data_IF_086282348403
#
_entry.id   IF_086282348403
#
_cell.length_a   1.000
_cell.length_b   1.000
_cell.length_c   1.000
_cell.angle_alpha   90.00
_cell.angle_beta   90.00
_cell.angle_gamma   90.00
#
_symmetry.space_group_name_H-M   'P 1'
#
loop_
_entity.id
_entity.type
_entity.pdbx_description
1 polymer ?
#
# COMPACT_ATOMS: atom_id res chain seq x y z
N UNK A 1 7.16 -56.04 -19.16
CA UNK A 1 6.48 -54.92 -18.55
C UNK A 1 6.35 -54.17 -19.06
N UNK A 2 5.32 -53.73 -19.18
CA UNK A 2 4.61 -51.96 -19.66
C UNK A 2 4.45 -51.05 -18.95
N UNK A 3 5.32 -49.99 -18.89
CA UNK A 3 5.33 -49.12 -17.88
C UNK A 3 4.89 -48.44 -18.69
N UNK A 4 3.85 -47.75 -18.26
CA UNK A 4 2.81 -46.54 -18.21
C UNK A 4 3.41 -45.31 -16.94
N UNK A 5 3.50 -44.24 -17.30
CA UNK A 5 3.96 -43.14 -16.68
C UNK A 5 2.57 -42.15 -16.44
N UNK A 6 2.57 -42.10 -15.58
CA UNK A 6 1.54 -40.95 -14.88
C UNK A 6 1.70 -39.62 -15.21
N UNK A 7 0.84 -39.20 -15.67
CA UNK A 7 1.14 -37.54 -16.35
C UNK A 7 0.81 -36.63 -14.95
N UNK A 8 2.06 -35.90 -14.51
CA UNK A 8 1.91 -34.95 -13.54
C UNK A 8 1.81 -33.74 -13.88
N UNK A 9 1.69 -32.91 -14.62
CA UNK A 9 2.08 -31.61 -15.22
C UNK A 9 0.99 -31.03 -14.62
N UNK A 10 1.13 -29.58 -13.96
CA UNK A 10 0.21 -28.78 -13.87
C UNK A 10 -0.82 -28.46 -14.54
N UNK A 11 -1.57 -28.05 -14.88
CA UNK A 11 -2.79 -27.19 -15.64
C UNK A 11 -2.52 -25.91 -15.69
N UNK A 12 -2.38 -25.29 -16.81
CA UNK A 12 -2.25 -23.56 -16.80
C UNK A 12 -3.71 -23.04 -16.02
N UNK A 13 -4.92 -23.26 -16.06
CA UNK A 13 -5.97 -23.28 -15.53
C UNK A 13 -5.68 -23.01 -13.70
N UNK A 14 -5.02 -24.23 -13.20
CA UNK A 14 -4.36 -24.03 -11.60
C UNK A 14 -3.72 -23.15 -11.75
N UNK A 15 -2.41 -23.17 -12.43
CA UNK A 15 -1.42 -21.59 -12.06
C UNK A 15 -2.80 -20.24 -12.11
N UNK A 16 -3.12 -20.35 -13.03
CA UNK A 16 -4.07 -19.28 -13.15
C UNK A 16 -4.74 -18.67 -11.60
N UNK A 17 -5.31 -19.89 -11.34
CA UNK A 17 -5.85 -19.75 -10.10
C UNK A 17 -4.84 -19.21 -9.04
N UNK A 18 -3.85 -20.27 -8.62
CA UNK A 18 -2.72 -20.14 -7.74
C UNK A 18 -2.15 -18.85 -7.59
N UNK A 19 -2.25 -18.13 -8.98
CA UNK A 19 -1.82 -16.63 -8.50
C UNK A 19 -2.86 -15.65 -8.45
N UNK A 20 -4.16 -15.60 -9.01
CA UNK A 20 -4.79 -14.43 -9.04
C UNK A 20 -6.16 -14.58 -7.96
N UNK A 21 -6.63 -15.55 -7.13
CA UNK A 21 -7.29 -16.28 -6.22
C UNK A 21 -7.46 -15.01 -4.98
N UNK A 22 -6.37 -14.66 -4.67
CA UNK A 22 -5.89 -13.95 -3.14
C UNK A 22 -5.91 -12.73 -3.05
N UNK A 23 -5.47 -12.00 -4.77
CA UNK A 23 -5.29 -10.38 -4.83
C UNK A 23 -6.25 -9.93 -5.08
N UNK A 24 -6.77 -9.14 -4.30
CA UNK A 24 -7.68 -7.50 -5.33
C UNK A 24 -7.68 -6.96 -5.82
N UNK A 25 -8.48 -6.71 -6.68
CA UNK A 25 -8.70 -6.08 -7.79
C UNK A 25 -7.57 -4.62 -7.78
N UNK A 26 -7.41 -3.62 -7.16
CA UNK A 26 -6.78 -2.55 -6.21
C UNK A 26 -5.53 -3.28 -6.88
N UNK A 27 -4.87 -4.04 -5.71
CA UNK A 27 -3.98 -4.48 -5.52
C UNK A 27 -3.00 -5.17 -6.74
N UNK A 28 -3.98 -5.49 -7.57
CA UNK A 28 -4.00 -6.08 -9.29
C UNK A 28 -3.58 -4.69 -9.77
N UNK A 29 -3.92 -3.71 -9.34
CA UNK A 29 -3.99 -2.32 -10.63
C UNK A 29 -2.71 -1.89 -9.81
N UNK A 30 -2.16 -1.62 -8.89
CA UNK A 30 -1.39 -1.33 -7.70
C UNK A 30 0.02 -1.88 -8.18
N UNK A 31 -0.05 -3.50 -8.65
CA UNK A 31 1.07 -4.24 -9.30
C UNK A 31 1.85 -3.71 -10.66
N UNK A 32 0.62 -3.27 -11.48
CA UNK A 32 0.78 -2.47 -12.84
C UNK A 32 1.40 -1.38 -12.69
N UNK A 33 1.21 -0.68 -11.67
CA UNK A 33 1.47 1.05 -11.13
C UNK A 33 2.80 1.03 -11.24
N UNK A 34 2.96 -0.26 -9.89
CA UNK A 34 4.46 -0.09 -9.31
C UNK A 34 5.54 -0.71 -10.68
N UNK A 35 5.17 -1.24 -11.26
CA UNK A 35 5.96 -1.56 -13.16
C UNK A 35 6.60 0.25 -13.40
N UNK A 36 5.58 0.32 -14.14
CA UNK A 36 5.93 2.03 -14.30
C UNK A 36 6.76 3.11 -13.35
N UNK A 37 6.40 2.81 -11.64
CA UNK A 37 7.59 3.79 -10.85
C UNK A 37 8.94 2.84 -10.73
N UNK A 38 8.92 1.64 -10.42
CA UNK A 38 10.40 0.87 -10.48
C UNK A 38 11.17 0.84 -12.03
N UNK A 39 10.32 1.36 -13.00
CA UNK A 39 11.36 1.91 -14.56
C UNK A 39 11.33 2.77 -14.38
N UNK A 40 10.51 3.94 -13.88
CA UNK A 40 10.91 5.09 -14.04
C UNK A 40 12.17 5.55 -13.13
N UNK A 41 12.40 4.86 -11.43
CA UNK A 41 13.45 4.86 -10.63
C UNK A 41 14.44 4.77 -11.00
N UNK A 42 14.38 3.71 -12.23
CA UNK A 42 15.56 2.92 -12.42
C UNK A 42 16.38 4.01 -13.94
N UNK A 43 15.68 4.76 -14.25
CA UNK A 43 16.04 5.65 -14.98
C UNK A 43 16.28 6.96 -14.89
N UNK A 44 15.57 7.20 -13.34
CA UNK A 44 15.77 8.63 -12.53
C UNK A 44 17.54 8.64 -12.08
N UNK A 45 18.24 10.01 -12.18
CA UNK A 45 19.56 9.24 -11.61
C UNK A 45 19.31 10.69 -10.29
N UNK A 46 18.48 11.41 -9.91
CA UNK A 46 18.05 11.99 -8.95
C UNK A 46 17.06 11.79 -7.62
N UNK A 47 16.91 11.14 -7.71
CA UNK A 47 15.73 10.96 -6.76
C UNK A 47 14.09 11.28 -7.06
N UNK A 48 14.21 12.23 -8.13
CA UNK A 48 12.83 13.04 -8.55
C UNK A 48 12.37 12.15 -9.68
N UNK A 49 11.33 11.94 -9.67
CA UNK A 49 10.49 11.31 -10.62
C UNK A 49 9.18 12.33 -11.33
N UNK A 50 9.77 13.24 -11.63
CA UNK A 50 9.19 14.15 -12.76
C UNK A 50 9.66 14.30 -13.95
N UNK A 51 8.20 14.18 -14.79
CA UNK A 51 8.20 13.83 -16.14
C UNK A 51 8.09 12.53 -16.48
N UNK A 52 8.24 11.47 -15.19
CA UNK A 52 7.46 10.24 -15.69
C UNK A 52 5.97 10.48 -14.92
N UNK A 53 5.36 9.45 -15.94
CA UNK A 53 3.77 9.34 -15.66
C UNK A 53 2.97 8.04 -16.04
N UNK A 54 2.53 7.61 -15.39
CA UNK A 54 1.27 6.18 -15.36
C UNK A 54 -0.27 6.81 -15.67
N UNK A 55 -1.21 6.28 -17.11
CA UNK A 55 -2.10 6.68 -17.36
C UNK A 55 -2.88 5.63 -17.70
N UNK A 56 -4.47 5.73 -16.55
CA UNK A 56 -5.05 4.21 -16.39
C UNK A 56 -6.33 5.13 -17.22
N UNK A 57 -7.01 3.96 -18.34
CA UNK A 57 -8.12 4.15 -18.33
C UNK A 57 -9.14 2.94 -17.90
N UNK A 58 -10.28 3.17 -17.65
CA UNK A 58 -11.40 2.10 -16.65
C UNK A 58 -12.54 2.84 -17.44
N UNK A 59 -13.29 1.91 -18.58
CA UNK A 59 -14.57 2.28 -18.87
C UNK A 59 -15.05 1.39 -20.18
N UNK A 60 -16.31 1.32 -20.22
CA UNK A 60 -16.75 0.47 -21.47
C UNK A 60 -17.36 1.92 -22.45
N UNK A 61 -17.07 2.44 -23.03
CA UNK A 61 -17.61 3.16 -24.44
C UNK A 61 -17.30 2.78 -25.70
N UNK A 62 -18.56 2.31 -26.33
CA UNK A 62 -18.99 2.29 -27.73
C UNK A 62 -17.80 2.79 -28.89
N UNK A 63 -17.05 3.98 -28.25
CA UNK A 63 -15.86 4.03 -29.23
C UNK A 63 -14.42 3.94 -28.70
N UNK A 64 -14.60 3.43 -27.68
CA UNK A 64 -13.08 2.81 -27.06
C UNK A 64 -13.44 1.36 -27.64
N UNK A 65 -11.59 0.91 -28.44
CA UNK A 65 -11.52 -0.03 -28.45
C UNK A 65 -10.92 -1.29 -27.60
N UNK A 66 -11.00 -0.51 -26.01
CA UNK A 66 -10.50 -1.42 -25.33
C UNK A 66 -11.51 -1.19 -24.09
N UNK A 67 -11.41 -1.95 -22.96
CA UNK A 67 -11.91 -1.98 -21.17
C UNK A 67 -11.39 -1.23 -20.80
N UNK A 68 -10.18 -1.34 -20.45
CA UNK A 68 -9.18 -1.25 -19.80
C UNK A 68 -7.91 -1.08 -20.47
N UNK A 69 -7.02 0.12 -20.32
CA UNK A 69 -5.32 0.47 -20.81
C UNK A 69 -4.80 0.88 -19.66
N UNK A 70 -3.72 0.49 -19.87
CA UNK A 70 -2.78 1.58 -18.96
C UNK A 70 -1.36 1.67 -19.60
N UNK A 71 -0.99 2.72 -19.62
CA UNK A 71 0.39 3.22 -20.35
C UNK A 71 1.62 3.94 -19.47
N UNK A 72 2.65 3.73 -20.01
CA UNK A 72 3.41 4.79 -18.94
C UNK A 72 4.73 5.38 -20.03
N UNK A 73 5.14 5.99 -19.77
CA UNK A 73 6.27 6.47 -20.39
C UNK A 73 7.74 6.25 -19.67
N UNK A 74 7.68 5.55 -19.24
CA UNK A 74 9.02 5.06 -18.24
C UNK A 74 9.86 3.69 -18.76
N UNK A 75 10.15 3.87 -19.92
CA UNK A 75 11.86 3.40 -20.68
C UNK A 75 11.06 2.14 -22.01
N UNK A 76 10.06 1.58 -21.15
CA UNK A 76 9.60 0.17 -21.72
C UNK A 76 10.50 -0.90 -21.67
N UNK A 77 10.19 -1.95 -22.07
CA UNK A 77 10.80 -3.65 -21.56
C UNK A 77 11.83 -3.63 -23.16
N UNK A 78 13.04 -4.71 -22.86
CA UNK A 78 13.53 -5.02 -24.11
C UNK A 78 13.15 -5.95 -24.92
N UNK A 79 13.39 -6.35 -26.24
CA UNK A 79 13.07 -7.28 -26.50
C UNK A 79 13.74 -8.58 -25.61
N UNK A 80 15.00 -8.36 -25.32
CA UNK A 80 15.67 -9.35 -24.67
C UNK A 80 14.94 -9.66 -23.10
N UNK A 81 14.82 -8.67 -22.12
CA UNK A 81 14.30 -9.19 -21.79
C UNK A 81 12.80 -9.55 -21.21
N UNK A 82 12.24 -9.11 -22.21
CA UNK A 82 10.77 -9.54 -22.86
C UNK A 82 11.12 -11.32 -23.11
N UNK A 83 11.37 -11.68 -23.72
CA UNK A 83 12.06 -13.17 -23.65
C UNK A 83 12.97 -13.95 -22.06
N UNK A 84 13.79 -13.54 -21.58
CA UNK A 84 13.99 -13.91 -21.00
C UNK A 84 13.74 -13.95 -19.57
N UNK A 85 13.07 -12.67 -19.01
CA UNK A 85 12.87 -11.95 -17.83
C UNK A 85 11.15 -11.72 -17.54
N UNK A 86 10.42 -10.87 -18.32
CA UNK A 86 9.46 -10.28 -18.01
C UNK A 86 8.30 -11.22 -18.36
N UNK A 87 8.47 -11.91 -18.93
CA UNK A 87 7.15 -12.71 -18.97
C UNK A 87 7.56 -14.45 -18.64
N UNK A 88 8.53 -14.93 -18.14
CA UNK A 88 8.75 -15.55 -17.09
C UNK A 88 8.18 -16.00 -16.05
N UNK A 89 7.26 -17.08 -15.76
CA UNK A 89 6.33 -17.38 -14.60
C UNK A 89 7.32 -17.38 -13.37
N UNK A 90 7.71 -16.77 -12.54
CA UNK A 90 8.69 -16.86 -11.74
C UNK A 90 9.49 -16.75 -12.13
N UNK A 91 10.65 -16.14 -11.01
CA UNK A 91 12.17 -15.88 -11.37
C UNK A 91 13.10 -17.01 -10.89
N UNK A 92 13.73 -17.53 -11.49
CA UNK A 92 14.96 -18.34 -10.96
C UNK A 92 15.34 -17.92 -9.24
N UNK A 93 14.86 -19.03 -8.35
CA UNK A 93 15.00 -17.92 -6.86
C UNK A 93 16.45 -18.10 -6.61
N UNK A 94 17.62 -18.30 -6.91
CA UNK A 94 19.00 -17.92 -6.79
C UNK A 94 19.16 -16.67 -7.13
N UNK A 95 18.56 -16.18 -7.94
CA UNK A 95 18.43 -14.57 -8.37
C UNK A 95 17.31 -13.60 -7.83
N UNK A 96 17.63 -13.56 -6.18
CA UNK A 96 16.40 -13.03 -5.57
C UNK A 96 16.47 -11.50 -5.73
N UNK A 97 17.19 -10.68 -6.15
CA UNK A 97 17.66 -9.02 -6.79
C UNK A 97 16.15 -8.82 -7.71
N UNK A 98 15.63 -9.46 -8.15
CA UNK A 98 14.70 -9.26 -9.02
C UNK A 98 13.69 -9.71 -8.20
N UNK A 99 12.29 -8.96 -8.03
CA UNK A 99 11.06 -9.03 -6.95
C UNK A 99 10.41 -10.56 -7.57
N UNK A 100 9.14 -10.64 -6.61
CA UNK A 100 8.53 -12.33 -6.96
C UNK A 100 8.54 -12.94 -8.60
N UNK A 101 8.33 -11.73 -9.91
CA UNK A 101 8.20 -11.89 -10.84
C UNK A 101 6.64 -12.08 -11.49
N UNK A 102 5.73 -11.84 -10.26
CA UNK A 102 4.70 -12.20 -10.56
C UNK A 102 3.44 -11.54 -10.93
N UNK A 103 3.95 -10.03 -10.53
CA UNK A 103 3.03 -8.71 -10.37
C UNK A 103 2.05 -8.49 -11.67
N UNK A 104 3.08 -7.93 -12.67
CA UNK A 104 2.29 -8.55 -14.36
C UNK A 104 2.16 -8.98 -14.68
N UNK A 105 2.23 -10.02 -14.37
CA UNK A 105 1.48 -11.89 -15.26
C UNK A 105 0.01 -11.80 -14.21
N UNK A 106 0.22 -11.99 -13.06
CA UNK A 106 -1.06 -11.71 -12.34
C UNK A 106 -1.87 -10.69 -12.47
N UNK A 107 -1.34 -9.82 -12.48
CA UNK A 107 -2.56 -8.42 -13.06
C UNK A 107 -3.38 -8.56 -14.51
N UNK A 108 -2.46 -9.83 -15.39
CA UNK A 108 -2.91 -9.96 -16.24
C UNK A 108 -4.17 -10.93 -16.65
N UNK A 109 -3.63 -11.96 -16.01
CA UNK A 109 -4.18 -12.65 -15.72
C UNK A 109 -5.69 -13.04 -15.39
N UNK A 110 -5.92 -11.84 -14.04
CA UNK A 110 -7.36 -11.68 -13.34
C UNK A 110 -7.53 -10.46 -13.93
N UNK A 111 -7.65 -9.90 -14.36
CA UNK A 111 -8.24 -8.07 -15.45
C UNK A 111 -8.65 -9.03 -16.81
N UNK A 112 -7.50 -9.94 -17.71
CA UNK A 112 -8.15 -9.94 -18.98
C UNK A 112 -8.25 -11.18 -19.27
N UNK A 113 -9.24 -11.65 -20.68
CA UNK A 113 -9.79 -12.79 -21.40
C UNK A 113 -8.95 -12.75 -22.30
N UNK A 114 -8.38 -11.45 -22.83
CA UNK A 114 -7.46 -11.16 -24.01
C UNK A 114 -6.77 -9.83 -24.01
N UNK A 115 -5.78 -10.01 -23.79
CA UNK A 115 -5.01 -8.57 -24.14
C UNK A 115 -3.92 -8.55 -24.73
N UNK A 116 -3.32 -7.16 -25.20
CA UNK A 116 -2.21 -6.30 -26.01
C UNK A 116 -1.13 -6.00 -24.80
N UNK A 117 0.13 -6.32 -25.21
CA UNK A 117 1.11 -5.38 -24.44
C UNK A 117 1.96 -5.34 -25.53
N UNK A 118 2.16 -3.81 -25.74
CA UNK A 118 2.91 -3.37 -26.45
C UNK A 118 3.90 -2.58 -25.95
N UNK A 119 5.98 -2.85 -26.19
CA UNK A 119 6.46 -2.06 -25.96
C UNK A 119 7.40 -1.25 -26.59
N UNK A 120 7.92 -0.05 -26.31
CA UNK A 120 8.35 1.10 -26.73
C UNK A 120 9.77 1.43 -26.19
N UNK A 121 11.02 1.08 -26.55
CA UNK A 121 12.12 1.57 -26.09
C UNK A 121 12.71 2.18 -27.20
N UNK A 122 13.85 3.02 -26.91
CA UNK A 122 14.70 4.06 -27.75
C UNK A 122 15.24 3.26 -28.97
N UNK A 123 15.42 1.49 -29.12
CA UNK A 123 15.95 1.27 -30.30
C UNK A 123 15.03 -0.40 -30.20
N UNK A 124 13.96 -0.54 -29.75
CA UNK A 124 13.32 -1.80 -30.24
C UNK A 124 11.47 -1.26 -30.12
N UNK A 125 11.13 -2.01 -30.96
CA UNK A 125 9.22 -1.91 -30.63
C UNK A 125 8.64 -3.62 -30.89
N UNK A 126 8.01 -4.41 -29.61
CA UNK A 126 7.68 -5.74 -29.94
C UNK A 126 6.11 -5.58 -29.22
N UNK A 127 5.70 -6.60 -29.64
CA UNK A 127 4.15 -6.75 -29.43
C UNK A 127 3.60 -8.08 -28.75
N UNK A 128 3.35 -8.07 -27.75
CA UNK A 128 2.56 -9.48 -27.06
C UNK A 128 1.16 -9.57 -27.65
N UNK A 129 0.70 -10.55 -27.51
CA UNK A 129 -1.19 -10.86 -27.51
C UNK A 129 -1.38 -12.24 -27.16
N UNK A 130 -2.61 -11.84 -26.65
CA UNK A 130 -3.04 -13.08 -25.79
C UNK A 130 -4.45 -13.24 -25.77
N UNK A 131 -4.88 -14.06 -25.99
CA UNK A 131 -6.39 -14.83 -25.64
C UNK A 131 -5.90 -15.93 -24.42
N UNK A 132 -6.25 -15.75 -23.61
CA UNK A 132 -6.26 -16.19 -22.15
C UNK A 132 -6.58 -18.03 -22.08
N UNK A 133 -7.83 -17.78 -22.71
CA UNK A 133 -8.50 -19.35 -23.05
C UNK A 133 -7.94 -19.99 -24.19
N UNK A 134 -7.75 -19.76 -25.22
CA UNK A 134 -7.14 -20.09 -26.31
C UNK A 134 -5.36 -20.55 -25.43
N UNK A 135 -5.31 -19.84 -24.93
CA UNK A 135 -3.30 -20.04 -24.50
C UNK A 135 -3.29 -21.02 -23.71
N UNK A 136 -4.66 -21.07 -22.71
CA UNK A 136 -4.88 -22.35 -21.77
C UNK A 136 -4.97 -23.79 -22.57
N UNK A 137 -5.97 -23.97 -23.34
CA UNK A 137 -5.87 -25.57 -24.23
C UNK A 137 -4.42 -25.42 -25.00
N UNK A 138 -3.77 -24.53 -24.96
CA UNK A 138 -2.53 -25.29 -25.87
C UNK A 138 -1.18 -26.13 -24.72
N UNK A 139 -0.79 -27.12 -25.17
CA UNK A 139 0.58 -27.54 -24.50
C UNK A 139 1.45 -26.74 -23.91
N UNK A 140 1.80 -25.30 -25.15
CA UNK A 140 3.12 -24.98 -24.80
C UNK A 140 2.88 -23.67 -24.08
N UNK A 141 3.75 -23.65 -23.49
CA UNK A 141 3.49 -22.28 -22.32
C UNK A 141 4.17 -20.69 -22.99
N UNK A 142 4.47 -21.02 -23.82
CA UNK A 142 5.22 -19.64 -24.76
C UNK A 142 4.08 -19.33 -25.74
N UNK A 143 4.09 -17.65 -25.62
CA UNK A 143 3.94 -16.84 -26.76
C UNK A 143 4.51 -16.04 -27.59
N UNK A 144 3.83 -15.53 -28.77
CA UNK A 144 5.13 -15.44 -29.88
C UNK A 144 5.13 -13.64 -29.76
N UNK A 145 6.22 -13.15 -29.70
CA UNK A 145 6.81 -11.93 -29.76
C UNK A 145 7.22 -11.42 -31.06
N UNK A 146 6.00 -10.27 -31.54
CA UNK A 146 6.09 -9.97 -32.89
C UNK A 146 6.80 -8.33 -32.58
N UNK A 147 7.12 -8.48 -34.28
CA UNK A 147 7.50 -7.30 -34.21
C UNK A 147 6.15 -6.20 -33.84
N UNK A 148 6.32 -4.78 -33.75
CA UNK A 148 5.71 -3.83 -33.78
C UNK A 148 5.90 -2.90 -35.05
N UNK A 149 4.43 -2.99 -35.79
CA UNK A 149 4.91 -2.42 -37.04
C UNK A 149 3.90 -1.05 -36.93
N UNK A 150 3.63 -0.63 -35.98
CA UNK A 150 2.92 0.49 -35.41
C UNK A 150 4.00 1.67 -36.12
N UNK A 151 3.54 2.44 -37.07
CA UNK A 151 4.37 3.54 -37.63
C UNK A 151 4.19 4.95 -36.34
N UNK A 152 3.76 5.16 -35.35
CA UNK A 152 3.56 6.16 -35.14
C UNK A 152 4.87 5.90 -33.67
N UNK A 153 5.81 7.08 -33.33
CA UNK A 153 6.41 7.35 -32.63
C UNK A 153 6.28 7.94 -31.57
N UNK A 154 6.10 7.00 -30.60
CA UNK A 154 5.64 6.92 -29.28
C UNK A 154 6.81 7.30 -28.14
N UNK A 155 6.54 7.84 -26.83
CA UNK A 155 7.67 8.27 -26.14
C UNK A 155 7.77 6.59 -25.24
N UNK A 156 9.39 6.42 -24.69
CA UNK A 156 9.69 4.32 -24.47
C UNK A 156 8.53 4.61 -23.34
N UNK A 157 8.00 3.39 -23.26
CA UNK A 157 6.99 2.85 -22.13
C UNK A 157 6.53 2.06 -22.64
N UNK A 158 5.83 1.06 -21.53
CA UNK A 158 4.70 -0.02 -22.01
C UNK A 158 3.51 0.89 -22.46
N UNK A 159 2.45 0.20 -23.35
CA UNK A 159 1.31 -0.21 -22.99
C UNK A 159 0.73 -1.47 -22.96
N UNK A 160 -0.47 -1.73 -22.06
CA UNK A 160 -0.91 -2.68 -21.57
C UNK A 160 -2.77 -2.08 -22.09
N UNK A 161 -3.26 -2.86 -23.32
CA UNK A 161 -4.95 -3.14 -23.78
C UNK A 161 -5.53 -3.93 -23.33
N UNK A 162 -6.54 -3.97 -22.74
CA UNK A 162 -7.08 -4.92 -22.35
C UNK A 162 -8.42 -5.17 -23.07
N UNK A 163 -8.98 -5.79 -24.49
CA UNK A 163 -10.08 -6.01 -25.55
C UNK A 163 -11.28 -6.66 -24.76
N UNK A 164 -11.09 -7.62 -23.94
CA UNK A 164 -11.93 -7.83 -23.43
C UNK A 164 -11.47 -8.52 -21.35
N UNK A 165 -12.29 -7.58 -20.83
CA UNK A 165 -11.96 -8.29 -19.59
C UNK A 165 -12.14 -9.27 -19.03
N UNK A 166 -12.04 -9.58 -17.88
CA UNK A 166 -12.62 -10.80 -17.36
C UNK A 166 -13.88 -10.94 -16.70
N UNK A 167 -15.29 -11.46 -17.94
CA UNK A 167 -16.43 -11.00 -16.87
C UNK A 167 -16.41 -10.88 -15.77
N UNK A 168 -16.04 -12.11 -14.40
CA UNK A 168 -16.40 -12.05 -13.45
C UNK A 168 -16.13 -11.30 -12.74
N UNK A 169 -15.15 -10.14 -12.87
CA UNK A 169 -14.64 -8.69 -12.05
C UNK A 169 -15.19 -7.38 -13.18
N UNK A 170 -15.62 -7.51 -14.05
CA UNK A 170 -15.93 -6.83 -15.20
C UNK A 170 -16.90 -5.53 -14.20
N UNK A 171 -18.24 -5.99 -14.01
CA UNK A 171 -19.38 -5.26 -12.72
C UNK A 171 -18.62 -4.59 -12.10
N UNK A 172 -17.52 -5.07 -11.22
CA UNK A 172 -16.44 -4.30 -10.01
C UNK A 172 -15.91 -3.10 -10.42
N UNK A 173 -15.25 -3.53 -11.56
CA UNK A 173 -14.14 -2.89 -11.84
C UNK A 173 -14.25 -1.72 -12.99
N UNK A 174 -15.59 -1.23 -13.31
CA UNK A 174 -16.13 -0.76 -14.31
C UNK A 174 -17.24 0.42 -13.01
N UNK A 175 -17.29 -0.07 -11.65
CA UNK A 175 -18.34 0.61 -11.08
C UNK A 175 -17.61 2.18 -10.26
N UNK A 176 -18.62 2.76 -10.34
CA UNK A 176 -17.58 4.35 -9.98
C UNK A 176 -17.09 4.36 -8.28
N UNK A 177 -17.69 2.84 -7.66
CA UNK A 177 -17.53 3.04 -5.94
C UNK A 177 -15.94 2.35 -6.25
N UNK A 178 -15.46 1.55 -6.80
CA UNK A 178 -14.41 0.85 -7.61
C UNK A 178 -13.53 1.72 -7.55
N UNK A 179 -13.49 2.46 -8.88
CA UNK A 179 -13.16 3.59 -9.26
C UNK A 179 -12.39 5.03 -8.07
N UNK A 180 -13.34 5.08 -7.67
CA UNK A 180 -12.93 6.19 -6.11
C UNK A 180 -12.29 5.18 -5.26
N UNK A 181 -12.30 4.26 -4.90
CA UNK A 181 -12.02 3.24 -4.08
C UNK A 181 -10.43 3.46 -4.44
N UNK A 182 -10.15 2.78 -5.89
CA UNK A 182 -8.61 2.48 -6.75
C UNK A 182 -7.93 4.45 -6.21
N UNK A 183 -8.80 4.91 -6.21
CA UNK A 183 -7.73 6.61 -6.14
C UNK A 183 -7.40 6.74 -5.12
N UNK A 184 -7.99 6.39 -3.93
CA UNK A 184 -7.52 6.50 -2.62
C UNK A 184 -6.18 5.35 -1.90
N UNK A 185 -6.79 4.05 -2.93
CA UNK A 185 -5.60 2.98 -2.34
C UNK A 185 -4.41 3.69 -3.20
N UNK A 186 -4.42 4.08 -4.32
CA UNK A 186 -3.46 4.54 -5.46
C UNK A 186 -2.61 5.86 -4.80
N UNK A 187 -3.46 6.75 -4.49
CA UNK A 187 -2.85 7.71 -3.34
C UNK A 187 -1.86 7.36 -2.01
N UNK A 188 -2.78 6.18 -1.29
CA UNK A 188 -1.84 6.12 0.02
C UNK A 188 -0.64 4.83 -0.82
N UNK A 189 -1.21 4.04 -1.30
CA UNK A 189 0.23 3.37 -1.33
C UNK A 189 1.55 3.70 -2.23
N UNK A 190 0.94 4.81 -2.88
CA UNK A 190 1.95 5.18 -3.98
C UNK A 190 2.33 6.75 -3.51
N UNK A 191 2.11 7.38 -2.06
CA UNK A 191 2.29 8.69 -1.64
C UNK A 191 3.80 9.29 -2.05
N UNK A 192 4.78 8.44 -1.84
CA UNK A 192 6.18 9.36 -1.74
C UNK A 192 6.52 8.97 -3.20
N UNK A 193 6.04 8.20 -4.00
CA UNK A 193 6.46 8.14 -5.67
C UNK A 193 5.62 9.58 -6.03
N UNK A 194 4.34 9.75 -5.59
CA UNK A 194 3.50 11.11 -5.96
C UNK A 194 4.45 12.33 -5.35
N UNK A 195 4.56 12.11 -4.22
CA UNK A 195 5.71 13.58 -3.41
C UNK A 195 7.41 13.69 -4.62
N UNK A 196 7.64 12.52 -4.81
CA UNK A 196 8.51 12.80 -5.66
C UNK A 196 8.92 13.15 -7.30
N UNK A 197 7.05 13.56 -7.51
CA UNK A 197 6.92 14.11 -8.72
C UNK A 197 5.97 13.05 -10.00
N UNK A 198 6.18 11.46 -9.34
CA UNK A 198 5.29 10.73 -10.61
C UNK A 198 4.01 10.88 -10.50
N UNK A 199 3.24 11.12 -11.91
CA UNK A 199 2.49 11.10 -12.14
C UNK A 199 1.08 10.18 -12.46
N UNK A 200 0.05 10.12 -11.91
CA UNK A 200 -0.54 9.31 -12.06
C UNK A 200 -2.13 9.51 -12.70
N UNK A 201 -2.71 9.48 -13.26
CA UNK A 201 -3.90 9.69 -14.30
C UNK A 201 -4.88 8.23 -14.16
N UNK A 202 -6.19 8.68 -13.84
CA UNK A 202 -7.43 7.97 -13.99
C UNK A 202 -8.41 8.43 -14.85
N UNK A 203 -8.87 7.58 -16.03
CA UNK A 203 -9.71 8.28 -16.69
C UNK A 203 -9.61 9.61 -17.11
N UNK A 204 -8.09 10.14 -17.58
CA UNK A 204 -7.66 11.39 -18.08
C UNK A 204 -7.36 12.16 -16.60
N UNK A 205 -7.43 12.10 -15.58
CA UNK A 205 -7.87 13.00 -14.03
C UNK A 205 -6.56 12.32 -13.37
N UNK A 206 -5.65 13.33 -13.15
CA UNK A 206 -4.60 13.46 -12.67
C UNK A 206 -4.98 13.12 -10.93
N UNK A 207 -4.23 11.78 -9.83
CA UNK A 207 -4.39 12.04 -8.97
C UNK A 207 -3.93 13.09 -8.09
N UNK A 208 -4.82 13.74 -7.31
CA UNK A 208 -3.79 14.90 -6.42
C UNK A 208 -3.65 14.77 -5.31
N UNK A 209 -1.91 14.94 -5.29
CA UNK A 209 -1.42 14.50 -4.15
C UNK A 209 -1.36 16.02 -3.12
N UNK A 210 -2.20 15.69 -1.84
CA UNK A 210 -1.50 16.66 -0.83
C UNK A 210 -0.20 16.28 -0.03
N UNK A 211 0.63 16.83 -0.37
CA UNK A 211 1.77 16.68 0.54
C UNK A 211 1.51 17.20 1.90
N UNK A 212 1.56 15.97 2.88
CA UNK A 212 1.72 16.24 3.95
C UNK A 212 3.16 16.41 4.96
N UNK A 213 3.77 17.24 5.11
CA UNK A 213 5.20 17.43 4.59
C UNK A 213 5.33 16.77 6.29
N UNK A 214 6.37 16.16 6.55
CA UNK A 214 7.29 15.71 7.67
C UNK A 214 7.00 16.40 8.72
N UNK A 215 6.21 16.89 10.06
CA UNK A 215 6.60 18.39 10.86
C UNK A 215 7.31 18.61 11.51
N UNK A 216 7.36 19.74 12.06
CA UNK A 216 8.51 19.58 13.21
C UNK A 216 8.58 18.95 14.25
N UNK A 217 7.64 17.86 14.39
CA UNK A 217 7.65 17.11 15.90
C UNK A 217 8.26 15.77 15.56
N UNK A 218 9.02 15.52 14.72
CA UNK A 218 9.65 14.41 14.43
C UNK A 218 11.14 13.90 15.57
N UNK A 219 10.46 13.06 16.46
CA UNK A 219 11.21 12.33 17.38
C UNK A 219 12.08 11.30 16.98
N UNK A 220 12.29 10.67 16.53
CA UNK A 220 13.01 9.35 15.57
C UNK A 220 13.23 9.55 14.40
N UNK A 221 14.57 9.75 13.74
CA UNK A 221 14.93 9.23 12.17
C UNK A 221 15.95 8.36 12.51
N UNK A 222 16.02 7.30 12.28
CA UNK A 222 17.57 5.94 12.34
C UNK A 222 17.22 5.07 11.16
N UNK A 223 18.11 4.82 10.72
CA UNK A 223 18.69 4.17 9.28
C UNK A 223 19.44 2.62 10.30
N UNK A 224 19.47 1.68 9.98
CA UNK A 224 19.70 0.37 10.39
C UNK A 224 20.15 -0.59 9.05
N UNK A 225 20.97 -1.53 8.74
CA UNK A 225 21.13 -2.45 7.99
C UNK A 225 21.27 -3.77 8.59
N UNK A 226 20.03 -4.47 7.64
CA UNK A 226 19.66 -5.44 8.79
C UNK A 226 19.44 -6.37 7.46
N UNK A 227 20.39 -7.43 7.63
CA UNK A 227 20.84 -8.77 5.96
C UNK A 227 20.55 -7.82 4.83
N UNK A 228 21.08 -6.84 4.43
CA UNK A 228 21.35 -6.33 3.09
C UNK A 228 20.47 -5.23 3.07
N UNK A 229 19.16 -4.66 4.17
CA UNK A 229 18.30 -4.24 3.38
C UNK A 229 18.27 -2.92 4.79
N UNK A 230 18.11 -2.12 4.07
CA UNK A 230 17.98 -0.85 4.46
C UNK A 230 16.84 -0.45 5.62
N UNK A 231 16.79 -0.44 6.72
CA UNK A 231 15.73 0.05 7.12
C UNK A 231 15.75 1.60 8.05
N UNK A 232 14.70 2.39 7.79
CA UNK A 232 14.77 3.47 8.03
C UNK A 232 13.34 3.97 8.73
N UNK A 233 13.39 3.81 10.10
CA UNK A 233 12.28 4.38 11.25
C UNK A 233 12.14 5.71 11.60
N UNK A 234 11.07 6.55 11.62
CA UNK A 234 10.43 7.65 12.15
C UNK A 234 9.88 7.73 12.80
N UNK A 235 9.65 8.11 14.00
CA UNK A 235 8.28 8.55 14.53
C UNK A 235 7.66 10.54 14.75
N UNK A 236 7.05 10.19 14.41
CA UNK A 236 6.31 11.50 14.90
C UNK A 236 5.01 12.04 15.68
N UNK A 237 5.06 12.84 16.66
CA UNK A 237 4.44 13.57 17.29
C UNK A 237 3.05 14.68 17.18
N UNK A 238 2.31 14.36 17.80
CA UNK A 238 0.65 14.97 17.34
C UNK A 238 1.55 15.13 15.71
N UNK A 239 1.20 14.51 14.77
CA UNK A 239 1.33 14.60 12.96
C UNK A 239 0.02 15.34 12.69
N UNK A 240 -0.02 16.24 11.86
CA UNK A 240 -0.78 16.65 11.21
C UNK A 240 -1.16 15.91 9.84
N UNK A 241 -0.85 14.79 10.04
CA UNK A 241 -1.78 13.84 8.80
C UNK A 241 -2.93 13.43 8.93
N UNK A 242 -3.85 12.73 8.32
CA UNK A 242 -4.70 12.41 8.23
C UNK A 242 -5.11 11.04 9.64
N UNK A 243 -6.15 10.75 10.23
CA UNK A 243 -5.95 10.00 10.86
C UNK A 243 -6.04 8.32 10.72
N UNK A 244 -5.81 8.21 9.09
CA UNK A 244 -5.41 7.32 8.46
C UNK A 244 -3.71 6.50 8.76
N UNK A 245 -2.93 7.32 9.10
CA UNK A 245 -1.69 7.03 9.17
C UNK A 245 -1.60 6.91 10.95
N UNK A 246 -2.58 7.08 11.65
CA UNK A 246 -2.51 7.26 13.33
C UNK A 246 -1.93 5.49 13.51
N UNK A 247 -0.62 5.39 13.87
CA UNK A 247 -0.16 4.19 14.32
C UNK A 247 0.96 4.25 13.33
N UNK A 248 1.55 2.70 13.55
CA UNK A 248 2.66 2.22 12.64
C UNK A 248 2.12 1.94 10.93
N UNK A 249 3.46 2.27 9.97
CA UNK A 249 3.06 2.26 9.11
C UNK A 249 4.25 1.23 7.98
N UNK A 250 4.08 0.81 7.14
CA UNK A 250 5.38 0.28 6.72
C UNK A 250 5.27 0.49 4.95
N UNK A 251 6.09 1.22 5.05
CA UNK A 251 6.53 1.23 3.25
C UNK A 251 7.92 0.41 2.79
N UNK A 252 7.49 -0.63 1.94
CA UNK A 252 8.50 -1.45 1.48
C UNK A 252 8.81 -0.92 0.08
N UNK A 253 10.21 -0.60 -0.22
CA UNK A 253 10.33 -0.40 -1.87
C UNK A 253 10.03 0.72 -2.55
N UNK A 254 9.50 1.71 -1.28
CA UNK A 254 8.48 2.84 -1.57
C UNK A 254 7.16 2.91 -1.88
N UNK A 255 6.46 1.58 -1.66
CA UNK A 255 5.11 0.93 -1.86
C UNK A 255 4.78 1.04 -0.55
N UNK A 256 3.65 2.31 0.40
CA UNK A 256 3.03 2.10 1.10
C UNK A 256 2.33 0.57 1.22
N UNK A 257 2.20 -0.59 2.36
CA UNK A 257 1.73 -1.59 2.78
C UNK A 257 0.68 -1.59 3.92
N UNK A 258 1.28 -1.09 4.83
CA UNK A 258 0.47 -0.65 5.94
C UNK A 258 0.59 0.52 6.50
N UNK A 259 -1.37 0.83 7.00
CA UNK A 259 -1.31 2.45 7.09
C UNK A 259 -1.97 2.02 8.76
N UNK A 260 -1.32 3.33 9.74
CA UNK A 260 -2.21 3.52 10.78
C UNK A 260 -2.35 2.10 11.61
N UNK A 261 -1.54 1.21 11.52
CA UNK A 261 -1.71 -0.17 12.43
C UNK A 261 -1.14 0.46 14.20
N UNK A 262 -2.42 0.15 14.63
CA UNK A 262 -2.48 0.29 16.28
C UNK A 262 -1.78 -0.91 17.18
N UNK A 263 -2.71 -1.65 16.21
CA UNK A 263 -2.81 -3.14 17.14
C UNK A 263 -2.41 -4.36 16.51
N UNK A 264 -2.16 -4.73 15.25
CA UNK A 264 -2.16 -5.83 14.68
C UNK A 264 -0.69 -6.67 14.51
N UNK A 265 0.06 -6.31 14.21
CA UNK A 265 1.79 -6.06 13.74
C UNK A 265 2.29 -6.18 15.10
N UNK A 266 2.28 -5.59 15.95
CA UNK A 266 3.59 -5.26 17.02
C UNK A 266 2.93 -5.50 18.51
N UNK A 267 1.69 -5.28 18.90
CA UNK A 267 1.54 -5.41 20.68
C UNK A 267 2.24 -4.41 21.52
N UNK A 268 3.17 -3.69 20.86
CA UNK A 268 4.17 -2.75 21.28
C UNK A 268 3.68 -1.49 22.45
N UNK A 269 2.31 -1.39 22.30
CA UNK A 269 1.16 -0.68 23.04
C UNK A 269 1.43 -1.92 25.07
N UNK A 270 1.09 -2.92 24.85
CA UNK A 270 1.04 -4.05 25.68
C UNK A 270 2.28 -3.62 26.43
N UNK A 271 3.53 -3.57 26.12
CA UNK A 271 4.83 -3.57 26.24
C UNK A 271 5.47 -2.32 26.86
N UNK A 272 4.31 -0.97 26.85
CA UNK A 272 4.58 -0.31 26.89
C UNK A 272 3.42 0.47 27.87
N UNK A 273 2.30 -0.01 28.00
CA UNK A 273 0.73 0.43 28.45
C UNK A 273 1.33 0.43 29.82
N UNK A 274 1.60 1.06 30.33
CA UNK A 274 1.43 2.09 31.72
C UNK A 274 0.33 3.22 31.27
N UNK A 275 -0.76 3.18 32.10
CA UNK A 275 -1.86 3.81 31.61
C UNK A 275 -1.49 5.51 31.29
N UNK A 276 -0.47 5.78 31.79
CA UNK A 276 -0.16 7.63 31.63
C UNK A 276 0.15 7.34 29.91
N UNK A 277 0.16 6.91 29.14
CA UNK A 277 0.66 7.45 27.42
C UNK A 277 -0.98 7.25 26.67
N UNK A 278 -0.89 8.67 26.04
CA UNK A 278 -1.56 8.07 24.67
C UNK A 278 -1.09 8.28 23.79
N UNK A 279 -1.20 7.63 22.89
CA UNK A 279 -0.68 7.45 21.46
C UNK A 279 -1.86 7.83 20.28
N UNK A 280 -2.97 7.96 20.88
CA UNK A 280 -4.33 8.42 19.29
C UNK A 280 -3.53 9.76 18.36
N UNK A 281 -2.35 10.57 18.16
CA UNK A 281 -2.34 10.81 17.40
C UNK A 281 -0.24 10.64 16.99
N UNK A 282 -0.12 9.45 17.18
CA UNK A 282 1.29 9.38 17.05
C UNK A 282 1.60 8.14 15.38
N UNK A 283 2.31 9.30 14.98
CA UNK A 283 2.71 8.28 13.52
C UNK A 283 3.93 7.94 13.74
N UNK A 284 4.19 6.92 13.17
CA UNK A 284 5.67 5.58 12.93
C UNK A 284 5.67 5.25 11.56
N UNK A 285 6.91 5.48 11.00
CA UNK A 285 6.93 4.52 9.92
C UNK A 285 7.97 3.92 9.87
N UNK A 286 8.09 2.81 9.28
CA UNK A 286 8.32 1.47 8.73
C UNK A 286 9.18 1.67 7.54
N UNK A 287 9.94 1.89 6.96
CA UNK A 287 10.66 2.05 5.89
C UNK A 287 12.06 0.70 5.40
N UNK A 288 11.74 -0.28 4.55
CA UNK A 288 12.27 -1.02 4.25
C UNK A 288 12.69 -1.26 2.77
N UNK A 289 13.72 -0.95 2.37
CA UNK A 289 14.31 -0.67 1.06
C UNK A 289 14.84 -2.13 1.08
N UNK A 290 15.24 -2.63 -0.01
CA UNK A 290 16.25 -4.02 0.03
C UNK A 290 15.97 -4.32 -1.77
N UNK A 291 16.79 -5.21 -2.37
CA UNK A 291 16.66 -5.88 -3.27
C UNK A 291 16.52 -6.98 -3.36
N UNK A 292 16.74 -7.80 -2.57
CA UNK A 292 16.29 -8.96 -2.43
C UNK A 292 15.16 -9.16 -1.62
N UNK A 293 13.57 -9.27 -2.58
CA UNK A 293 12.40 -9.30 -2.52
C UNK A 293 12.09 -10.52 -1.84
N UNK A 294 12.93 -11.61 -1.44
CA UNK A 294 12.54 -12.81 -0.82
C UNK A 294 12.70 -13.06 0.17
N UNK A 295 13.30 -11.73 0.63
CA UNK A 295 13.87 -11.37 2.42
C UNK A 295 12.76 -10.04 2.71
N UNK A 296 12.41 -9.58 2.37
CA UNK A 296 11.61 -8.15 2.22
C UNK A 296 10.37 -9.03 3.19
N UNK A 297 9.64 -8.85 4.61
CA UNK A 297 8.75 -9.12 4.89
C UNK A 297 7.55 -9.09 4.34
N UNK A 298 7.11 -9.46 3.35
CA UNK A 298 6.35 -9.11 2.92
C UNK A 298 5.48 -10.18 2.04
N UNK A 299 3.86 -10.24 1.75
CA UNK A 299 3.65 -11.15 1.52
C UNK A 299 3.09 -11.23 0.21
N UNK A 300 2.89 -12.72 -0.75
CA UNK A 300 2.93 -12.14 -2.30
C UNK A 300 2.17 -11.53 -3.00
N UNK A 301 0.89 -11.18 -2.33
CA UNK A 301 -0.23 -10.56 -2.61
C UNK A 301 0.26 -8.79 -2.47
N UNK A 302 1.38 -8.78 -1.47
CA UNK A 302 1.95 -7.37 -1.02
C UNK A 302 0.97 -5.97 -0.49
N UNK A 303 -0.07 -6.61 0.36
CA UNK A 303 -1.07 -6.56 0.84
C UNK A 303 -1.17 -6.26 2.78
N UNK A 304 -0.05 -7.06 2.76
CA UNK A 304 0.40 -7.70 4.08
C UNK A 304 1.92 -8.03 4.62
N UNK A 305 2.29 -7.41 5.90
CA UNK A 305 3.47 -7.96 6.42
C UNK A 305 3.97 -9.37 6.60
N UNK A 306 4.74 -10.46 6.24
CA UNK A 306 4.97 -11.25 6.73
C UNK A 306 5.94 -11.64 8.47
N UNK A 307 4.35 -12.04 9.41
CA UNK A 307 5.29 -11.93 10.59
C UNK A 307 6.28 -13.02 10.90
N UNK A 308 6.28 -14.00 10.28
CA UNK A 308 7.34 -15.18 10.54
C UNK A 308 8.72 -14.66 10.09
N UNK A 309 8.70 -13.89 9.02
CA UNK A 309 9.98 -13.57 8.44
C UNK A 309 11.02 -12.74 9.42
N UNK A 310 12.39 -13.03 9.27
CA UNK A 310 13.38 -12.88 10.09
C UNK A 310 13.85 -11.33 10.17
N UNK A 311 13.79 -11.01 9.22
CA UNK A 311 13.88 -9.26 9.13
C UNK A 311 12.90 -8.76 9.91
N UNK A 312 11.60 -8.82 9.35
CA UNK A 312 10.53 -8.48 10.50
C UNK A 312 10.83 -8.50 12.06
N UNK A 313 10.99 -9.36 12.27
CA UNK A 313 11.26 -10.25 13.40
C UNK A 313 12.69 -9.13 14.73
N UNK A 314 13.36 -9.15 13.67
CA UNK A 314 14.71 -8.20 13.82
C UNK A 314 14.02 -6.48 14.20
N UNK A 315 13.48 -6.09 13.23
CA UNK A 315 13.04 -4.69 12.82
C UNK A 315 11.89 -4.67 14.31
N UNK A 316 10.90 -5.68 14.81
CA UNK A 316 10.05 -5.06 15.77
C UNK A 316 10.75 -4.71 16.99
N UNK A 317 12.27 -5.52 17.44
CA UNK A 317 12.83 -4.76 18.87
C UNK A 317 13.89 -3.43 18.20
N UNK A 318 13.98 -2.81 17.24
CA UNK A 318 14.49 -1.51 17.13
C UNK A 318 13.33 -0.93 17.24
N UNK A 319 11.44 -0.94 16.75
CA UNK A 319 10.57 -0.15 16.83
C UNK A 319 10.70 -0.44 18.31
N UNK A 320 10.04 -1.27 18.92
CA UNK A 320 10.20 -1.52 20.87
C UNK A 320 11.45 -0.24 21.44
N UNK A 321 12.68 -0.41 20.94
CA UNK A 321 13.46 0.61 21.29
C UNK A 321 13.23 2.19 21.09
N UNK A 322 12.84 2.46 19.95
CA UNK A 322 12.72 3.57 19.62
C UNK A 322 11.44 4.20 20.52
N UNK A 323 10.17 3.76 20.49
CA UNK A 323 9.55 3.62 21.55
C UNK A 323 9.42 3.88 22.89
N UNK A 324 10.03 3.60 22.97
CA UNK A 324 10.74 3.70 24.86
C UNK A 324 11.15 5.01 24.99
N UNK A 325 12.25 5.34 24.26
CA UNK A 325 12.88 6.65 24.14
C UNK A 325 12.07 7.25 23.52
N UNK A 326 10.90 7.56 23.22
CA UNK A 326 10.14 8.57 22.68
C UNK A 326 8.54 8.72 23.93
N UNK A 327 8.68 7.26 24.14
CA UNK A 327 7.40 7.29 25.02
C UNK A 327 6.74 8.47 25.94
N UNK A 328 7.77 9.70 26.49
CA UNK A 328 7.49 10.87 27.23
C UNK A 328 6.62 11.76 26.57
N UNK A 329 6.59 12.06 25.23
CA UNK A 329 6.33 12.85 24.53
C UNK A 329 5.19 12.56 24.19
N UNK A 330 4.78 11.53 24.34
CA UNK A 330 3.19 10.99 24.57
C UNK A 330 2.35 10.51 25.95
N UNK A 331 3.08 11.13 27.23
CA UNK A 331 2.30 11.12 28.02
C UNK A 331 1.34 12.12 27.99
N UNK A 332 0.19 11.83 28.59
CA UNK A 332 -1.24 12.54 28.47
C UNK A 332 -1.12 13.23 29.70
N UNK A 333 -0.94 14.45 29.82
CA UNK A 333 -1.71 15.50 31.13
C UNK A 333 -3.12 15.71 31.02
N UNK A 334 -4.03 15.47 30.60
CA UNK A 334 -5.12 15.37 30.86
C UNK A 334 -5.75 13.77 30.95
N UNK A 335 -6.69 13.55 31.60
CA UNK A 335 -7.92 12.06 31.67
C UNK A 335 -9.00 12.38 30.99
N UNK A 336 -9.63 11.60 30.30
CA UNK A 336 -10.76 11.52 30.01
C UNK A 336 -11.68 10.55 31.14
N UNK A 337 -12.58 11.22 31.99
CA UNK A 337 -13.59 10.99 32.96
C UNK A 337 -15.04 10.47 32.15
N UNK A 338 -15.04 9.11 31.64
CA UNK A 338 -16.85 8.99 31.55
C UNK A 338 -17.32 8.45 32.42
N UNK A 339 -18.64 8.48 32.41
CA UNK A 339 -19.76 7.75 33.52
C UNK A 339 -20.58 8.11 32.97
N UNK A 340 -22.04 7.46 33.41
CA UNK A 340 -23.34 7.63 32.76
C UNK A 340 -23.99 8.05 34.07
N UNK A 341 -24.87 8.85 33.89
CA UNK A 341 -26.05 9.30 34.89
C UNK A 341 -27.11 9.32 34.85
N UNK A 342 -28.32 8.89 35.56
CA UNK A 342 -29.74 8.90 35.35
C UNK A 342 -30.16 11.01 34.59
N UNK A 343 -30.79 10.93 34.07
CA UNK A 343 -31.25 11.91 33.59
C UNK A 343 -31.75 12.93 34.01
N UNK A 344 -32.55 12.75 35.26
CA UNK A 344 -33.06 13.22 36.26
C UNK A 344 -32.28 14.09 36.74
N UNK A 345 -31.62 13.14 36.83
CA UNK A 345 -29.97 13.95 38.61
C UNK A 345 -29.40 14.96 37.36
N UNK A 346 -29.19 15.01 36.46
CA UNK A 346 -28.52 15.97 35.42
C UNK A 346 -29.17 17.01 35.11
N UNK A 347 -30.84 17.10 34.78
CA UNK A 347 -31.58 17.89 34.70
C UNK A 347 -32.02 18.73 35.91
N UNK A 348 -31.86 17.89 37.30
CA UNK A 348 -32.13 18.84 38.41
C UNK A 348 -30.45 19.72 38.69
N UNK A 349 -29.38 18.84 38.43
CA UNK A 349 -28.30 20.44 38.17
C UNK A 349 -28.10 20.81 36.74
N UNK A 350 -29.00 20.99 36.33
CA UNK A 350 -29.09 21.98 35.30
C UNK A 350 -30.11 22.96 35.48
N UNK A 351 -30.45 23.19 36.18
CA UNK A 351 -31.10 24.36 36.92
C UNK A 351 -31.03 24.49 37.81
N UNK A 352 -29.69 24.30 38.72
CA UNK A 352 -29.36 24.33 40.17
C UNK A 352 -28.30 25.27 39.41
N UNK A 353 -27.46 24.82 38.48
CA UNK A 353 -26.49 25.69 38.46
C UNK A 353 -26.32 26.36 37.37
N UNK A 354 -27.58 26.73 36.25
CA UNK A 354 -28.11 27.21 35.31
C UNK A 354 -27.65 27.18 34.33
N UNK A 355 -26.90 26.04 33.71
CA UNK A 355 -26.25 25.54 32.67
C UNK A 355 -27.46 24.53 31.52
N UNK A 356 -26.90 25.11 30.41
CA UNK A 356 -27.41 23.93 29.28
C UNK A 356 -26.58 22.68 28.75
N UNK A 357 -25.85 22.70 28.71
CA UNK A 357 -25.15 21.05 28.44
C UNK A 357 -24.75 20.42 29.23
N UNK A 358 -25.03 19.38 29.06
CA UNK A 358 -24.43 18.08 29.85
C UNK A 358 -22.89 17.87 30.59
N UNK A 359 -22.31 18.26 29.65
CA UNK A 359 -20.94 18.79 29.69
C UNK A 359 -20.25 19.55 30.99
N UNK A 360 -21.17 20.79 30.91
CA UNK A 360 -20.74 21.86 31.54
C UNK A 360 -20.79 21.32 33.52
N UNK A 361 -22.48 20.54 33.25
CA UNK A 361 -22.19 20.10 34.41
C UNK A 361 -21.49 19.21 35.28
N UNK A 362 -21.34 18.28 34.17
CA UNK A 362 -19.92 17.71 34.44
C UNK A 362 -18.77 18.24 34.86
N UNK A 363 -18.24 19.26 34.15
CA UNK A 363 -16.90 20.05 34.70
C UNK A 363 -17.49 20.66 35.56
N UNK A 364 -18.54 21.23 35.95
CA UNK A 364 -18.71 22.51 37.55
C UNK A 364 -19.33 21.35 38.46
N UNK A 365 -20.20 20.18 38.59
CA UNK A 365 -20.20 19.02 39.57
C UNK A 365 -18.41 18.49 40.17
N UNK A 366 -17.46 18.63 39.26
CA UNK A 366 -16.55 17.92 39.22
C UNK A 366 -15.41 18.36 39.97
N UNK A 367 -15.44 20.01 39.55
CA UNK A 367 -14.62 21.22 40.11
C UNK A 367 -15.17 21.41 41.54
N UNK A 368 -16.23 21.51 41.75
CA UNK A 368 -17.07 21.89 43.02
C UNK A 368 -16.70 20.76 44.20
N UNK A 369 -16.48 19.21 43.53
CA UNK A 369 -16.37 18.47 44.87
C UNK A 369 -14.84 18.15 44.52
N UNK A 370 -14.16 18.84 44.07
CA UNK A 370 -12.61 18.53 44.09
C UNK A 370 -12.14 19.67 44.57
N UNK A 371 -12.62 20.63 45.08
CA UNK A 371 -12.23 21.90 45.84
C UNK A 371 -12.78 21.88 47.23
N UNK A 372 -14.16 20.98 47.52
CA UNK A 372 -13.97 20.29 48.86
C UNK A 372 -13.34 19.13 49.48
N UNK A 373 -12.86 18.21 48.58
CA UNK A 373 -11.65 17.24 48.69
C UNK A 373 -10.41 18.05 48.97
N UNK A 374 -10.05 18.80 48.23
CA UNK A 374 -8.80 19.32 48.84
C UNK A 374 -8.71 20.16 49.94
N UNK A 375 -9.99 21.21 50.49
CA UNK A 375 -9.69 21.82 51.34
C UNK A 375 -9.93 20.44 52.57
N UNK A 376 -10.56 19.74 52.84
CA UNK A 376 -10.40 18.65 53.99
C UNK A 376 -9.45 17.96 54.01
N UNK A 377 -8.88 17.65 53.34
CA UNK A 377 -6.92 17.19 53.42
C UNK A 377 -6.14 18.27 53.68
N UNK A 378 -6.67 19.46 53.68
CA UNK A 378 -5.72 20.59 54.18
C UNK A 378 -5.84 20.72 55.89
N UNK A 379 -6.97 20.75 56.02
CA UNK A 379 -7.47 20.26 57.53
C UNK A 379 -6.89 18.96 57.93
N UNK A 380 -6.54 18.03 57.83
CA UNK A 380 -5.66 16.86 57.88
C UNK A 380 -4.10 16.63 57.96
N UNK A 381 -3.36 17.71 57.55
CA UNK A 381 -2.02 18.07 57.48
C UNK A 381 -1.41 19.23 58.01
N UNK A 382 -2.38 19.70 59.08
CA UNK A 382 -2.04 20.30 60.43
C UNK A 382 -2.36 19.36 61.60
#
# INVERSE_FOLDING_TARGET
MVRDDAKMEPKKALFIIAITKDITLESTICDLIENSINAAKKLCKFKTLKGYRVELYIGKNYNDKYDFVIKDNCGGITREDAKNRAFMLGNDFEDNKLGFGIGMKRALFKLADDFILESYTIDDKFKIQMDVKEWQKKSSWNTPIRKNTNKETLEPGVIISISRLNSKIENELLSSKFQRDLINTVKINFEFALEAGFEIYLNRKKIEYSSSLFAKNLLEDRVYDISENEIKLKIEHNSKRSCEYYGWNYVINGRNIIHGDKYILNNWQKSIKENKYNFEKFVGFVFINGDNVSELPLNTSKDGIDINNSVYKKIQKYMISAMEKTKEYFEDNERSIQYKKPISEIDELKVALKQKYNSDIGKISFSMCLDEIRKKNKTYKK
#
